data_IF_047950040000
#
_entry.id   IF_047950040000
#
_cell.length_a   1.000
_cell.length_b   1.000
_cell.length_c   1.000
_cell.angle_alpha   90.00
_cell.angle_beta   90.00
_cell.angle_gamma   90.00
#
_symmetry.space_group_name_H-M   'P 1'
#
loop_
_entity.id
_entity.type
_entity.pdbx_description
1 polymer ?
#
# COMPACT_ATOMS: atom_id res chain seq x y z
N UNK A 1 36.84 40.11 -53.51
CA UNK A 1 37.86 39.71 -53.71
C UNK A 1 38.77 39.54 -53.09
N UNK A 2 39.54 38.65 -52.49
CA UNK A 2 39.73 37.22 -52.92
C UNK A 2 40.20 36.61 -51.46
N UNK A 3 39.23 35.23 -51.80
CA UNK A 3 39.55 33.72 -50.50
C UNK A 3 41.14 33.78 -50.27
N UNK A 4 41.33 33.39 -49.28
CA UNK A 4 42.84 32.98 -49.14
C UNK A 4 42.44 31.60 -47.99
N UNK A 5 42.51 30.38 -48.64
CA UNK A 5 42.14 29.09 -47.96
C UNK A 5 43.72 28.73 -47.34
N UNK A 6 43.89 28.44 -46.28
CA UNK A 6 45.07 28.13 -45.81
C UNK A 6 44.70 26.13 -45.43
N UNK A 7 45.17 25.63 -45.88
CA UNK A 7 45.61 24.18 -46.21
C UNK A 7 45.85 23.33 -45.03
N UNK A 8 45.15 22.51 -44.66
CA UNK A 8 45.00 21.63 -43.54
C UNK A 8 46.67 20.54 -42.95
N UNK A 9 47.47 21.27 -44.58
CA UNK A 9 48.82 20.13 -44.51
C UNK A 9 49.96 21.06 -44.05
N UNK A 10 49.92 22.04 -43.31
CA UNK A 10 51.01 22.91 -42.61
C UNK A 10 51.19 22.79 -40.90
N UNK A 11 50.04 21.85 -40.64
CA UNK A 11 50.00 21.69 -39.08
C UNK A 11 50.70 20.20 -38.61
N UNK A 12 51.05 19.59 -39.57
CA UNK A 12 51.59 18.16 -39.99
C UNK A 12 53.49 18.54 -39.78
N UNK A 13 54.17 19.31 -39.71
CA UNK A 13 55.71 19.36 -39.82
C UNK A 13 56.54 19.77 -38.65
N UNK A 14 55.99 19.79 -37.61
CA UNK A 14 56.38 20.67 -36.87
C UNK A 14 56.74 19.39 -35.47
N UNK A 15 56.83 18.42 -35.17
CA UNK A 15 57.27 17.61 -34.19
C UNK A 15 57.83 16.14 -34.79
N UNK A 16 58.94 16.50 -34.88
CA UNK A 16 60.17 15.40 -34.88
C UNK A 16 61.27 16.02 -34.35
N UNK A 17 61.38 15.67 -33.26
CA UNK A 17 62.91 15.52 -32.99
C UNK A 17 62.94 15.73 -31.07
N UNK A 18 63.08 14.34 -30.22
CA UNK A 18 63.57 14.70 -28.79
C UNK A 18 63.32 13.67 -28.44
N UNK A 19 64.96 12.70 -28.00
CA UNK A 19 64.82 11.42 -27.52
C UNK A 19 64.20 11.59 -26.31
N UNK A 20 64.00 10.16 -25.78
CA UNK A 20 64.18 9.19 -24.56
C UNK A 20 63.76 9.82 -23.00
N UNK A 21 62.90 9.20 -22.77
CA UNK A 21 62.33 9.07 -21.08
C UNK A 21 61.57 7.91 -21.24
N UNK A 22 61.71 6.56 -20.68
CA UNK A 22 60.35 5.92 -20.21
C UNK A 22 59.98 6.41 -18.97
N UNK A 23 58.56 7.03 -19.38
CA UNK A 23 57.58 6.86 -18.11
C UNK A 23 57.01 6.34 -17.81
N UNK A 24 56.79 5.40 -16.68
CA UNK A 24 56.01 4.55 -16.84
C UNK A 24 54.34 5.19 -16.46
N UNK A 25 53.81 4.72 -17.84
CA UNK A 25 52.11 5.45 -17.63
C UNK A 25 51.58 4.29 -16.59
N UNK A 26 51.41 4.81 -15.46
CA UNK A 26 50.08 4.00 -14.75
C UNK A 26 49.07 4.03 -15.62
N UNK A 27 48.91 3.48 -15.95
CA UNK A 27 46.73 3.01 -16.37
C UNK A 27 46.61 3.38 -15.14
N UNK A 28 45.57 4.28 -14.86
CA UNK A 28 44.75 4.94 -14.13
C UNK A 28 43.47 4.20 -14.68
N UNK A 29 43.42 3.12 -14.05
CA UNK A 29 41.86 2.64 -14.46
C UNK A 29 40.54 3.39 -14.31
N UNK A 30 39.66 3.04 -14.05
CA UNK A 30 38.28 4.51 -14.92
C UNK A 30 38.04 4.91 -12.88
N UNK A 31 38.02 5.97 -12.75
CA UNK A 31 37.97 6.69 -12.00
C UNK A 31 36.68 5.97 -10.83
N UNK A 32 37.05 5.42 -9.70
CA UNK A 32 36.13 5.02 -8.44
C UNK A 32 34.98 6.03 -8.87
N UNK A 33 34.25 5.27 -9.23
CA UNK A 33 32.61 5.88 -9.32
C UNK A 33 32.61 6.46 -7.93
N UNK A 34 32.44 7.72 -7.86
CA UNK A 34 32.64 8.57 -6.45
C UNK A 34 31.38 8.28 -5.69
N UNK A 35 31.81 7.30 -4.41
CA UNK A 35 30.41 6.69 -3.57
C UNK A 35 29.61 7.88 -3.09
N UNK A 36 28.45 7.66 -3.45
CA UNK A 36 27.28 8.75 -3.51
C UNK A 36 27.49 9.26 -1.89
N UNK A 37 28.09 10.39 -1.77
CA UNK A 37 27.44 11.45 -0.62
C UNK A 37 26.38 12.07 -0.59
N UNK A 38 26.05 12.43 0.64
CA UNK A 38 24.85 12.42 1.29
C UNK A 38 23.72 12.07 1.52
N UNK A 39 22.37 12.50 1.89
CA UNK A 39 21.56 11.45 2.25
C UNK A 39 20.85 10.88 1.17
N UNK A 40 20.61 9.57 2.14
CA UNK A 40 19.38 8.97 0.98
C UNK A 40 18.34 9.76 1.02
N UNK A 41 17.55 10.19 -0.06
CA UNK A 41 16.64 10.87 -0.45
C UNK A 41 15.81 10.27 -0.68
N UNK A 42 14.42 9.66 -0.08
CA UNK A 42 13.44 8.98 0.10
C UNK A 42 11.80 10.28 -0.22
N UNK A 43 10.96 9.91 -1.17
CA UNK A 43 9.93 10.58 -1.76
C UNK A 43 9.30 9.72 -0.66
N UNK A 44 8.22 10.63 -0.42
CA UNK A 44 6.85 9.81 0.13
C UNK A 44 5.62 10.70 -0.09
N UNK A 45 4.48 9.60 -0.71
CA UNK A 45 3.29 10.05 -1.36
C UNK A 45 2.68 10.01 -0.09
N UNK A 46 1.22 10.97 0.69
CA UNK A 46 0.49 10.54 1.48
C UNK A 46 -0.72 11.58 1.42
N UNK A 47 -1.86 11.47 1.95
CA UNK A 47 -2.93 12.16 2.07
C UNK A 47 -3.09 12.60 3.29
N UNK A 48 -2.94 13.99 3.28
CA UNK A 48 -3.00 15.10 4.40
C UNK A 48 -3.85 15.60 5.05
N UNK A 49 -4.82 15.93 4.45
CA UNK A 49 -6.47 16.79 4.32
C UNK A 49 -7.40 16.07 3.98
N UNK A 50 -8.66 16.27 4.45
CA UNK A 50 -9.74 15.56 4.37
C UNK A 50 -10.30 14.17 4.96
N UNK A 51 -11.29 13.59 4.80
CA UNK A 51 -11.68 11.86 5.25
C UNK A 51 -10.60 11.30 5.06
N UNK A 52 -9.40 11.23 4.50
CA UNK A 52 -8.76 10.03 4.23
C UNK A 52 -7.66 10.41 4.88
N UNK A 53 -7.38 11.02 5.46
CA UNK A 53 -5.95 12.34 5.98
C UNK A 53 -5.92 10.97 7.40
N UNK A 54 -6.83 10.24 8.34
CA UNK A 54 -6.41 9.16 9.21
C UNK A 54 -5.35 8.38 8.31
N UNK A 55 -5.72 7.74 7.39
CA UNK A 55 -4.64 6.42 7.12
C UNK A 55 -3.36 7.36 6.42
N UNK A 56 -3.61 8.20 5.70
CA UNK A 56 -2.37 8.89 5.25
C UNK A 56 -1.30 9.29 6.43
N UNK A 57 -1.89 9.95 7.41
CA UNK A 57 -1.72 10.29 8.57
C UNK A 57 -0.05 9.17 9.70
N UNK A 58 -0.68 7.66 9.57
CA UNK A 58 -0.95 6.75 10.15
C UNK A 58 0.25 5.66 9.53
N UNK A 59 0.28 5.93 8.25
CA UNK A 59 1.77 5.98 7.20
C UNK A 59 2.92 6.41 7.27
N UNK A 60 2.43 7.53 7.20
CA UNK A 60 3.59 8.82 7.50
C UNK A 60 4.19 8.78 8.59
N UNK A 61 3.16 8.23 10.06
CA UNK A 61 4.02 8.30 11.14
C UNK A 61 4.83 7.10 11.43
N UNK A 62 4.49 5.89 10.70
CA UNK A 62 5.32 4.70 11.08
C UNK A 62 6.84 5.06 9.53
N UNK A 63 6.60 5.50 8.70
CA UNK A 63 7.67 5.90 8.30
C UNK A 63 8.73 6.32 8.87
N UNK A 64 8.38 7.66 9.49
CA UNK A 64 9.36 8.71 10.74
C UNK A 64 9.97 7.97 11.67
N UNK A 65 9.35 7.03 12.04
CA UNK A 65 9.55 6.15 13.07
C UNK A 65 10.90 5.08 12.74
N UNK A 66 10.12 4.58 11.46
CA UNK A 66 11.29 3.79 10.58
C UNK A 66 12.68 4.76 10.36
N UNK A 67 12.65 6.07 10.05
CA UNK A 67 13.50 6.28 9.41
C UNK A 67 14.63 7.09 11.06
N UNK A 68 13.81 7.57 11.57
CA UNK A 68 14.37 7.86 13.11
C UNK A 68 15.04 6.53 13.47
N UNK A 69 14.85 5.58 13.30
CA UNK A 69 15.59 3.93 13.86
C UNK A 69 16.62 3.66 13.38
N UNK A 70 16.33 4.02 11.94
CA UNK A 70 17.43 3.76 10.41
C UNK A 70 18.60 4.73 11.09
N UNK A 71 17.86 5.87 11.13
CA UNK A 71 19.18 6.94 11.02
C UNK A 71 19.68 7.21 12.61
N UNK A 72 19.30 6.43 13.47
CA UNK A 72 19.93 6.34 14.78
C UNK A 72 21.22 4.72 15.03
N UNK A 73 20.86 4.23 14.36
CA UNK A 73 21.63 2.78 13.91
C UNK A 73 22.76 2.84 12.55
N UNK A 74 23.31 4.33 12.13
CA UNK A 74 23.62 4.64 11.51
C UNK A 74 23.70 4.84 9.61
N UNK A 75 22.14 4.65 9.52
CA UNK A 75 21.49 5.38 8.14
C UNK A 75 21.59 3.87 7.14
N UNK A 76 21.40 4.06 6.37
CA UNK A 76 21.67 3.09 5.32
C UNK A 76 22.81 2.81 4.55
N UNK A 77 23.86 1.78 4.50
CA UNK A 77 25.20 1.90 4.03
C UNK A 77 25.94 3.07 5.04
N UNK A 78 25.92 3.43 5.46
CA UNK A 78 26.08 5.03 5.98
C UNK A 78 25.68 5.90 6.16
N UNK A 79 24.84 6.09 5.18
CA UNK A 79 24.02 7.24 4.65
C UNK A 79 22.59 7.86 5.52
N UNK A 80 22.53 8.98 6.23
CA UNK A 80 21.10 9.04 6.63
C UNK A 80 20.24 9.06 5.59
N UNK A 81 18.91 8.70 6.03
CA UNK A 81 17.59 8.96 5.32
C UNK A 81 17.05 10.20 6.15
N UNK A 82 16.76 10.57 4.70
CA UNK A 82 15.92 12.34 4.25
C UNK A 82 14.67 11.96 3.87
N UNK A 83 13.31 12.26 4.44
CA UNK A 83 12.01 11.86 3.73
C UNK A 83 11.54 13.38 3.06
N UNK A 84 11.31 13.11 1.90
CA UNK A 84 10.47 14.52 1.34
C UNK A 84 9.04 13.98 1.04
N UNK A 85 8.07 14.46 1.70
CA UNK A 85 6.76 14.29 1.68
C UNK A 85 5.91 15.09 0.53
N UNK A 86 5.52 14.77 0.17
CA UNK A 86 4.45 15.62 -0.78
C UNK A 86 2.80 15.12 -0.32
N UNK A 87 1.87 15.70 -1.46
CA UNK A 87 0.72 15.54 -0.79
C UNK A 87 0.21 14.20 -1.80
N UNK A 88 -1.10 13.51 -1.67
CA UNK A 88 -1.79 12.50 -2.39
C UNK A 88 -2.69 13.32 -2.51
N UNK A 89 -3.50 13.75 -3.33
CA UNK A 89 -4.72 14.51 -4.11
C UNK A 89 -5.48 13.60 -4.94
N UNK A 90 -6.08 14.38 -5.54
CA UNK A 90 -6.23 13.45 -7.23
C UNK A 90 -5.65 13.26 -7.99
N UNK A 91 -5.68 12.33 -8.93
CA UNK A 91 -4.47 12.13 -9.83
C UNK A 91 -3.66 12.19 -10.79
N UNK A 92 -4.13 13.71 -11.45
CA UNK A 92 -3.32 14.91 -12.12
C UNK A 92 -2.37 15.19 -11.53
N UNK A 93 -2.73 15.99 -9.80
CA UNK A 93 -2.13 16.58 -9.58
C UNK A 93 -0.78 15.58 -8.35
N UNK A 94 -1.31 14.58 -8.46
CA UNK A 94 -0.30 13.68 -7.28
C UNK A 94 0.91 13.06 -8.39
N UNK A 95 0.02 12.83 -9.60
CA UNK A 95 1.50 12.70 -10.53
C UNK A 95 2.71 13.89 -11.20
N UNK A 96 1.97 15.23 -11.06
CA UNK A 96 3.32 16.15 -11.29
C UNK A 96 3.84 15.91 -10.02
N UNK A 97 3.54 15.80 -8.96
CA UNK A 97 4.33 15.77 -7.44
C UNK A 97 5.19 14.31 -7.06
N UNK A 98 4.57 13.78 -8.02
CA UNK A 98 5.75 12.47 -8.04
C UNK A 98 6.55 12.65 -8.99
N UNK A 99 6.50 13.16 -10.37
CA UNK A 99 7.59 13.82 -11.11
C UNK A 99 8.31 14.80 -10.50
N UNK A 100 8.20 15.82 -9.68
CA UNK A 100 8.63 16.33 -8.81
C UNK A 100 10.18 15.99 -8.15
N UNK A 101 9.14 14.61 -6.91
CA UNK A 101 10.06 13.73 -6.08
C UNK A 101 11.23 13.30 -6.71
N UNK A 102 11.13 12.60 -8.47
CA UNK A 102 12.06 12.46 -9.19
C UNK A 102 12.87 13.13 -9.53
N UNK A 103 12.47 14.06 -10.31
CA UNK A 103 13.20 14.46 -11.61
C UNK A 103 13.74 16.52 -10.49
N UNK A 104 13.41 16.86 -9.87
CA UNK A 104 13.67 17.98 -9.02
C UNK A 104 14.64 17.49 -7.74
N UNK A 105 13.79 16.75 -6.84
CA UNK A 105 13.99 16.17 -5.36
C UNK A 105 15.22 15.45 -5.71
N UNK A 106 15.09 14.15 -6.85
CA UNK A 106 16.20 13.33 -7.23
C UNK A 106 16.01 12.27 -6.00
N UNK A 107 15.30 11.99 -5.67
CA UNK A 107 14.68 10.48 -4.85
C UNK A 107 15.72 9.39 -5.16
N UNK A 108 15.45 8.53 -4.43
CA UNK A 108 15.99 7.13 -4.95
C UNK A 108 14.97 6.09 -4.42
N UNK A 109 13.88 6.17 -4.26
CA UNK A 109 12.71 5.43 -3.96
C UNK A 109 11.50 6.80 -4.13
N UNK A 110 10.27 6.23 -4.05
CA UNK A 110 8.83 6.85 -4.13
C UNK A 110 8.46 5.62 -2.77
N UNK A 111 7.99 5.85 -1.69
CA UNK A 111 6.85 4.97 -1.39
C UNK A 111 5.59 6.02 -0.73
N UNK A 112 4.82 5.30 -0.63
CA UNK A 112 3.16 5.88 -0.55
C UNK A 112 2.39 5.53 -1.83
N UNK A 113 1.72 6.18 -1.83
CA UNK A 113 0.27 5.88 -2.54
C UNK A 113 -1.13 5.30 -2.01
N UNK A 114 -2.28 5.72 -1.76
CA UNK A 114 -3.52 5.68 -0.99
C UNK A 114 -4.12 4.95 -1.79
N UNK A 115 -4.88 5.72 -2.65
CA UNK A 115 -6.23 6.07 -3.26
C UNK A 115 -5.99 4.93 -4.94
N UNK A 116 -6.72 4.02 -5.00
CA UNK A 116 -6.84 3.52 -6.25
C UNK A 116 -6.33 4.08 -7.41
N UNK A 117 -7.56 5.28 -7.40
CA UNK A 117 -7.29 6.01 -8.83
C UNK A 117 -5.93 6.85 -8.97
N UNK A 118 -5.33 7.03 -8.16
CA UNK A 118 -4.32 7.98 -8.32
C UNK A 118 -3.09 6.91 -7.75
N UNK A 119 -2.85 5.52 -7.60
CA UNK A 119 -1.97 5.20 -7.91
C UNK A 119 -2.00 3.91 -8.98
N UNK A 120 -3.15 3.81 -9.30
CA UNK A 120 -3.25 3.42 -11.07
C UNK A 120 -2.71 4.31 -12.01
N UNK A 121 -2.79 5.67 -12.19
CA UNK A 121 -2.30 6.45 -12.51
C UNK A 121 -0.82 6.36 -12.60
N UNK A 122 -0.36 6.31 -11.55
CA UNK A 122 1.23 6.71 -11.18
C UNK A 122 1.66 5.30 -12.00
N UNK A 123 1.58 4.05 -11.95
CA UNK A 123 2.06 2.88 -12.04
C UNK A 123 2.81 3.27 -13.71
N UNK A 124 1.85 3.85 -14.74
CA UNK A 124 2.81 4.16 -15.87
C UNK A 124 4.13 5.12 -15.87
N UNK A 125 4.02 6.06 -14.98
CA UNK A 125 4.62 7.49 -14.96
C UNK A 125 5.97 6.65 -14.13
N UNK A 126 5.75 5.86 -13.42
CA UNK A 126 6.80 4.63 -12.77
C UNK A 126 7.42 3.85 -13.69
N UNK A 127 7.18 3.56 -14.69
CA UNK A 127 7.84 2.84 -15.76
C UNK A 127 8.53 3.78 -16.50
N UNK A 128 8.08 4.97 -16.88
CA UNK A 128 8.56 5.96 -17.63
C UNK A 128 9.75 6.13 -16.69
N UNK A 129 9.77 6.93 -15.55
CA UNK A 129 11.10 7.52 -14.92
C UNK A 129 12.14 6.71 -14.41
N UNK A 130 11.78 5.35 -14.75
CA UNK A 130 12.93 4.37 -14.11
C UNK A 130 13.33 4.40 -12.91
N UNK A 131 12.13 4.78 -11.60
CA UNK A 131 12.80 4.77 -10.07
C UNK A 131 11.75 4.00 -9.38
N UNK A 132 12.06 3.33 -8.50
CA UNK A 132 11.29 2.48 -8.00
C UNK A 132 10.20 3.04 -7.23
N UNK A 133 8.98 2.74 -7.42
CA UNK A 133 7.99 3.14 -6.32
C UNK A 133 7.55 1.36 -6.10
N UNK A 134 7.81 1.97 -4.49
CA UNK A 134 6.37 0.73 -3.11
C UNK A 134 5.52 1.10 -2.87
N UNK A 135 4.15 1.21 -3.12
CA UNK A 135 2.91 2.00 -2.81
C UNK A 135 2.53 0.85 -1.58
N UNK A 136 2.07 2.17 -0.64
CA UNK A 136 1.33 1.76 0.25
C UNK A 136 0.24 1.05 0.44
N UNK A 137 -0.77 1.11 -0.53
CA UNK A 137 -1.87 1.04 -0.15
C UNK A 137 -2.60 1.25 -2.31
N UNK A 138 -3.97 1.10 -2.41
CA UNK A 138 -4.42 1.97 -3.51
C UNK A 138 -4.40 1.16 -4.58
N UNK A 139 -3.85 -0.39 -4.92
CA UNK A 139 -4.13 -1.13 -5.70
C UNK A 139 -5.04 -2.08 -6.07
N UNK A 140 -6.12 -2.40 -6.86
CA UNK A 140 -6.78 -3.95 -7.11
C UNK A 140 -6.04 -4.44 -8.03
N UNK A 141 -6.04 -5.91 -7.76
CA UNK A 141 -5.72 -6.52 -8.86
C UNK A 141 -6.26 -6.70 -10.72
N UNK A 142 -7.68 -6.44 -10.24
CA UNK A 142 -8.13 -6.11 -11.41
C UNK A 142 -7.67 -5.20 -12.16
N UNK A 143 -7.50 -3.78 -10.87
CA UNK A 143 -6.79 -2.31 -12.13
C UNK A 143 -5.53 -2.81 -12.58
N UNK A 144 -4.47 -3.38 -12.00
CA UNK A 144 -3.16 -4.14 -12.14
C UNK A 144 -2.98 -4.60 -13.33
N UNK A 145 -4.01 -5.88 -13.55
CA UNK A 145 -4.16 -6.31 -14.69
C UNK A 145 -4.64 -5.46 -15.86
N UNK A 146 -5.49 -4.32 -15.99
CA UNK A 146 -5.65 -3.56 -17.32
C UNK A 146 -4.95 -2.62 -17.09
N UNK A 147 -3.66 -1.73 -16.51
CA UNK A 147 -2.81 -0.67 -16.34
C UNK A 147 -1.51 -1.19 -15.89
N UNK A 148 -0.95 -1.88 -15.39
CA UNK A 148 0.48 -2.21 -15.04
C UNK A 148 0.24 -3.93 -14.96
N UNK A 149 0.69 -4.97 -16.20
CA UNK A 149 0.38 -6.22 -15.97
C UNK A 149 1.69 -7.18 -15.81
N UNK A 150 2.72 -6.11 -16.01
CA UNK A 150 4.13 -6.27 -15.96
C UNK A 150 5.00 -5.27 -15.31
N UNK A 151 4.50 -4.47 -14.51
CA UNK A 151 5.55 -3.80 -13.30
C UNK A 151 6.73 -3.72 -14.12
N UNK A 152 7.78 -3.12 -13.78
CA UNK A 152 9.46 -3.34 -13.51
C UNK A 152 10.10 -2.94 -12.67
N UNK A 153 9.36 -1.26 -12.38
CA UNK A 153 9.55 -0.20 -11.19
C UNK A 153 8.44 0.29 -10.27
N UNK A 154 7.26 -0.51 -10.25
CA UNK A 154 6.21 -0.24 -9.70
C UNK A 154 6.34 -1.74 -8.56
N UNK A 155 5.97 -1.32 -7.68
CA UNK A 155 6.09 -2.32 -6.67
C UNK A 155 4.57 -2.22 -5.78
N UNK A 156 3.79 -3.24 -6.10
CA UNK A 156 2.18 -3.01 -5.48
C UNK A 156 2.10 -3.65 -4.17
N UNK A 157 1.58 -2.63 -3.25
CA UNK A 157 1.57 -2.95 -1.91
C UNK A 157 0.07 -4.45 -2.06
N UNK A 158 -0.80 -3.93 -0.99
CA UNK A 158 -1.75 -5.03 -0.78
C UNK A 158 -2.52 -5.04 -1.61
N UNK A 159 -2.82 -5.69 -2.41
CA UNK A 159 -4.69 -5.75 -3.24
C UNK A 159 -5.83 -5.38 -2.25
N UNK A 160 -5.98 -4.02 -2.56
CA UNK A 160 -7.58 -3.96 -1.64
C UNK A 160 -8.48 -5.19 -1.51
N UNK A 161 -9.15 -5.09 -2.83
CA UNK A 161 -10.19 -5.57 -3.06
C UNK A 161 -9.71 -7.22 -2.15
N UNK A 162 -8.71 -7.92 -1.82
CA UNK A 162 -8.26 -9.24 -1.12
C UNK A 162 -9.15 -8.59 0.09
N UNK A 163 -9.15 -8.09 0.73
CA UNK A 163 -10.18 -7.65 2.24
C UNK A 163 -11.22 -8.00 1.72
N UNK A 164 -12.29 -7.42 0.66
CA UNK A 164 -13.27 -7.84 0.18
C UNK A 164 -13.47 -9.77 -0.15
N UNK A 165 -12.84 -10.61 -0.68
CA UNK A 165 -12.22 -11.64 -1.07
C UNK A 165 -12.53 -12.16 0.30
N UNK A 166 -11.47 -11.98 1.26
CA UNK A 166 -11.88 -12.33 2.47
C UNK A 166 -12.53 -12.72 3.10
N UNK A 167 -13.73 -11.11 3.46
CA UNK A 167 -15.13 -11.11 3.69
C UNK A 167 -16.04 -12.00 3.03
N UNK A 168 -15.86 -12.05 2.00
CA UNK A 168 -16.51 -12.95 0.99
C UNK A 168 -16.66 -14.58 1.68
N UNK A 169 -15.23 -15.27 1.77
CA UNK A 169 -14.79 -16.14 2.51
C UNK A 169 -15.47 -16.37 3.84
N UNK A 170 -15.54 -15.47 4.78
CA UNK A 170 -15.94 -15.79 6.02
C UNK A 170 -17.62 -14.99 6.51
N UNK A 171 -18.30 -15.05 5.45
CA UNK A 171 -19.63 -14.40 5.67
C UNK A 171 -20.58 -15.34 5.62
N UNK A 172 -20.18 -16.43 4.91
CA UNK A 172 -20.76 -17.66 5.31
C UNK A 172 -20.24 -18.63 6.77
N UNK A 173 -19.27 -18.41 7.06
CA UNK A 173 -18.97 -19.07 8.51
C UNK A 173 -19.42 -18.05 9.74
N UNK A 174 -19.88 -17.05 9.76
CA UNK A 174 -20.54 -16.01 10.89
C UNK A 174 -21.75 -15.58 10.53
N UNK A 175 -22.59 -15.43 9.17
CA UNK A 175 -23.82 -15.71 8.93
C UNK A 175 -24.55 -16.23 8.02
N UNK A 176 -24.75 -17.29 9.01
CA UNK A 176 -25.31 -18.67 8.40
C UNK A 176 -27.05 -17.89 8.06
N UNK A 177 -27.03 -18.76 6.81
CA UNK A 177 -28.15 -18.32 5.96
C UNK A 177 -28.61 -16.98 5.39
N UNK A 178 -27.69 -15.85 5.26
CA UNK A 178 -27.65 -14.78 4.46
C UNK A 178 -28.40 -15.65 2.90
N UNK A 179 -29.23 -14.71 2.30
CA UNK A 179 -29.89 -15.16 1.02
C UNK A 179 -29.83 -13.78 0.27
N UNK A 180 -29.74 -12.70 0.85
CA UNK A 180 -29.81 -10.73 0.28
C UNK A 180 -28.75 -10.50 0.83
N UNK A 181 -28.00 -9.55 -0.29
CA UNK A 181 -27.17 -8.93 0.42
C UNK A 181 -27.30 -7.43 -0.56
N UNK A 182 -26.61 -6.20 0.61
CA UNK A 182 -26.41 -4.99 -0.06
C UNK A 182 -25.49 -4.23 0.07
N UNK A 183 -25.15 -3.72 -1.18
CA UNK A 183 -23.35 -3.26 -0.90
C UNK A 183 -23.18 -1.86 -1.16
N UNK A 184 -22.13 -0.99 -0.67
CA UNK A 184 -22.16 0.26 -0.36
C UNK A 184 -20.68 0.30 -0.43
N UNK A 185 -20.41 0.86 -1.62
CA UNK A 185 -18.76 1.62 -1.76
C UNK A 185 -18.18 3.11 -2.23
N UNK A 186 -17.49 3.76 -2.48
CA UNK A 186 -17.02 4.97 -3.06
C UNK A 186 -17.21 4.78 -4.33
N UNK A 187 -17.74 5.48 -5.15
CA UNK A 187 -17.83 5.43 -6.79
C UNK A 187 -16.53 5.57 -7.05
N UNK A 188 -15.41 4.63 -7.23
CA UNK A 188 -14.09 4.78 -7.68
C UNK A 188 -13.94 3.08 -8.01
N UNK A 189 -12.92 3.29 -9.26
CA UNK A 189 -12.00 1.70 -9.40
C UNK A 189 -12.34 0.60 -8.10
N UNK A 190 -12.23 1.42 -6.95
CA UNK A 190 -11.74 0.36 -5.59
C UNK A 190 -13.33 0.04 -4.87
N UNK A 191 -14.45 0.76 -5.12
CA UNK A 191 -15.94 0.92 -4.67
C UNK A 191 -16.03 -0.66 -5.22
N UNK A 192 -16.15 -0.44 -6.44
CA UNK A 192 -16.79 -1.00 -7.31
C UNK A 192 -15.60 -2.63 -7.43
N UNK A 193 -14.75 -2.34 -7.94
CA UNK A 193 -13.52 -4.12 -7.76
C UNK A 193 -13.72 -4.96 -6.36
N UNK A 194 -14.06 -4.11 -5.13
CA UNK A 194 -14.52 -4.68 -4.18
C UNK A 194 -15.66 -5.46 -3.91
N UNK A 195 -16.60 -4.96 -4.76
CA UNK A 195 -18.22 -4.95 -4.52
C UNK A 195 -17.76 -6.39 -5.38
N UNK A 196 -17.69 -6.49 -6.94
CA UNK A 196 -17.51 -7.33 -7.76
C UNK A 196 -17.19 -8.71 -7.36
N UNK A 197 -16.01 -8.11 -7.00
CA UNK A 197 -15.00 -9.15 -5.57
C UNK A 197 -15.63 -10.37 -4.49
N UNK A 198 -16.54 -9.39 -4.02
CA UNK A 198 -17.13 -9.65 -2.85
C UNK A 198 -18.51 -11.25 -3.95
N UNK A 199 -18.98 -10.22 -4.22
CA UNK A 199 -19.93 -11.02 -5.02
C UNK A 199 -19.36 -12.48 -5.80
N UNK A 200 -18.48 -12.50 -6.37
CA UNK A 200 -18.05 -13.71 -7.46
C UNK A 200 -17.22 -14.77 -6.11
N UNK A 201 -17.26 -14.31 -5.16
CA UNK A 201 -16.53 -15.15 -4.13
C UNK A 201 -17.73 -15.75 -3.08
N UNK A 202 -18.63 -14.62 -2.52
CA UNK A 202 -19.91 -15.28 -2.04
C UNK A 202 -20.84 -15.98 -2.61
N UNK A 203 -21.37 -16.15 -4.02
CA UNK A 203 -21.60 -16.60 -5.26
C UNK A 203 -21.10 -18.26 -5.28
N UNK A 204 -19.67 -18.28 -4.80
CA UNK A 204 -19.24 -19.47 -4.59
C UNK A 204 -19.36 -19.96 -3.67
N UNK A 205 -19.30 -20.19 -2.35
CA UNK A 205 -19.82 -20.34 -1.26
C UNK A 205 -21.30 -20.42 -0.91
N UNK A 206 -21.89 -19.37 -1.46
CA UNK A 206 -23.59 -19.21 -1.28
C UNK A 206 -23.89 -19.03 -2.80
N UNK A 207 -24.47 -20.43 -3.37
CA UNK A 207 -25.04 -20.09 -4.91
C UNK A 207 -26.41 -19.42 -4.92
N UNK A 208 -27.29 -19.69 -4.45
CA UNK A 208 -28.41 -18.67 -4.55
C UNK A 208 -28.99 -18.09 -3.55
N UNK A 209 -27.66 -16.73 -3.44
CA UNK A 209 -27.64 -15.48 -3.09
C UNK A 209 -28.29 -14.37 -3.92
N UNK A 210 -29.02 -13.18 -3.59
CA UNK A 210 -29.32 -12.06 -4.33
C UNK A 210 -28.16 -11.21 -3.84
N UNK A 211 -27.91 -10.45 -4.77
CA UNK A 211 -27.48 -8.79 -4.56
C UNK A 211 -28.59 -7.88 -4.88
N UNK A 212 -29.28 -7.48 -3.84
CA UNK A 212 -30.80 -6.55 -4.22
C UNK A 212 -30.36 -4.75 -4.14
N UNK A 213 -29.31 -4.72 -3.67
CA UNK A 213 -28.91 -3.04 -4.27
C UNK A 213 -27.21 -3.16 -3.68
N UNK A 214 -27.62 -1.97 -4.76
CA UNK A 214 -25.48 -1.24 -5.16
C UNK A 214 -25.69 -0.07 -4.57
N UNK A 215 -24.69 0.66 -3.97
CA UNK A 215 -24.75 1.92 -4.00
C UNK A 215 -23.28 2.68 -4.01
N UNK A 216 -23.02 3.61 -4.77
CA UNK A 216 -21.52 4.20 -4.97
C UNK A 216 -21.94 5.60 -4.81
N UNK A 217 -21.31 6.02 -3.69
CA UNK A 217 -21.62 7.99 -3.41
C UNK A 217 -20.66 7.83 -3.38
N UNK A 218 -19.78 9.34 -4.05
CA UNK A 218 -18.82 9.57 -4.03
C UNK A 218 -17.91 9.90 -2.76
N UNK A 219 -16.49 9.76 -3.29
CA UNK A 219 -15.69 9.91 -1.76
C UNK A 219 -15.95 11.18 -1.11
N UNK A 220 -15.68 11.05 0.44
CA UNK A 220 -15.97 11.99 1.29
C UNK A 220 -17.18 12.94 1.30
N UNK A 221 -18.47 12.13 0.96
CA UNK A 221 -19.48 12.22 1.32
C UNK A 221 -20.02 12.15 2.92
N UNK A 222 -20.81 13.27 3.01
CA UNK A 222 -20.71 13.34 5.16
C UNK A 222 -21.94 12.94 5.16
N UNK A 223 -22.89 13.16 4.24
CA UNK A 223 -24.20 12.90 4.60
C UNK A 223 -24.79 11.56 4.07
N UNK A 224 -24.85 9.75 4.60
CA UNK A 224 -25.22 9.38 4.27
C UNK A 224 -26.69 8.78 4.48
N UNK A 225 -27.55 9.65 4.79
CA UNK A 225 -29.25 9.60 5.04
C UNK A 225 -29.60 8.83 4.27
N UNK A 226 -29.84 9.47 2.77
CA UNK A 226 -30.73 8.66 1.38
C UNK A 226 -30.29 7.49 1.23
N UNK A 227 -28.56 7.05 1.48
CA UNK A 227 -28.33 5.64 1.16
C UNK A 227 -28.67 4.43 2.19
N UNK A 228 -28.54 5.10 3.82
CA UNK A 228 -29.12 4.15 4.21
C UNK A 228 -30.71 3.75 4.66
N UNK A 229 -31.49 5.18 4.20
CA UNK A 229 -32.74 5.02 3.88
C UNK A 229 -33.06 3.65 2.49
N UNK A 230 -32.32 4.08 1.48
CA UNK A 230 -32.56 2.89 0.71
C UNK A 230 -31.83 1.32 0.71
N UNK A 231 -30.77 1.20 1.90
CA UNK A 231 -30.47 -0.17 2.19
C UNK A 231 -31.61 -0.34 3.40
N UNK A 232 -32.25 0.23 4.44
CA UNK A 232 -33.31 -0.15 5.05
C UNK A 232 -34.31 -0.77 4.26
N UNK A 233 -34.57 0.04 3.26
CA UNK A 233 -36.08 -0.41 2.56
C UNK A 233 -35.56 -1.74 1.41
N UNK A 234 -34.36 -1.70 1.09
CA UNK A 234 -34.14 -3.15 0.33
C UNK A 234 -34.08 -4.86 1.13
N UNK A 235 -34.31 -4.35 2.51
CA UNK A 235 -34.61 -5.56 3.57
C UNK A 235 -33.64 -6.75 3.41
N UNK A 236 -32.28 -6.37 3.17
CA UNK A 236 -31.18 -7.23 2.77
C UNK A 236 -30.55 -8.25 4.08
N UNK A 237 -30.76 -9.12 4.12
CA UNK A 237 -30.14 -9.98 5.44
C UNK A 237 -28.80 -9.16 5.96
N UNK A 238 -27.87 -8.43 5.20
CA UNK A 238 -26.46 -8.71 4.87
C UNK A 238 -25.99 -6.93 4.28
N UNK A 239 -25.65 -5.97 4.99
CA UNK A 239 -25.19 -4.93 4.11
C UNK A 239 -23.53 -5.50 4.42
N UNK A 240 -22.78 -5.08 3.00
CA UNK A 240 -21.41 -5.15 2.63
C UNK A 240 -20.75 -3.67 2.44
N UNK A 241 -19.75 -3.48 3.31
CA UNK A 241 -19.52 -2.05 3.35
C UNK A 241 -18.18 -2.10 2.86
N UNK A 242 -17.80 -1.49 1.89
CA UNK A 242 -16.19 -0.85 1.66
C UNK A 242 -15.78 0.22 1.93
N UNK A 243 -16.20 1.08 2.69
CA UNK A 243 -15.51 2.43 2.84
C UNK A 243 -14.83 2.03 3.94
N UNK A 244 -13.76 3.22 3.73
CA UNK A 244 -12.52 3.14 4.44
C UNK A 244 -12.54 4.39 5.16
N UNK A 245 -10.99 4.68 5.69
CA UNK A 245 -11.06 6.12 6.76
C UNK A 245 -12.28 6.74 7.56
N UNK A 246 -12.43 7.88 7.40
CA UNK A 246 -13.28 8.85 7.78
C UNK A 246 -14.98 8.25 7.48
N UNK A 247 -14.96 8.26 6.16
CA UNK A 247 -16.05 7.44 5.45
C UNK A 247 -16.83 5.86 6.37
N UNK A 248 -15.98 5.45 6.32
CA UNK A 248 -16.43 4.37 7.63
C UNK A 248 -17.17 4.52 8.88
N UNK A 249 -16.25 5.44 9.52
CA UNK A 249 -16.82 6.22 10.83
C UNK A 249 -18.33 6.85 10.23
N UNK A 250 -18.21 7.68 9.69
CA UNK A 250 -19.66 8.63 9.30
C UNK A 250 -21.33 8.06 9.29
N UNK A 251 -20.49 6.54 8.53
CA UNK A 251 -22.02 5.59 8.01
C UNK A 251 -22.03 4.77 8.97
N UNK A 252 -21.49 4.21 9.65
CA UNK A 252 -21.41 3.39 11.02
C UNK A 252 -22.23 4.18 12.12
N UNK A 253 -21.80 5.67 12.00
CA UNK A 253 -22.67 6.55 12.85
C UNK A 253 -23.63 6.49 12.75
N UNK A 254 -24.26 6.77 11.26
CA UNK A 254 -25.73 6.88 11.05
C UNK A 254 -26.15 5.88 10.80
N UNK A 255 -25.87 4.95 10.74
CA UNK A 255 -26.38 3.70 10.73
C UNK A 255 -27.00 3.13 12.05
N UNK A 256 -26.13 3.54 12.98
CA UNK A 256 -26.04 2.84 14.14
C UNK A 256 -27.59 4.06 14.77
N UNK A 257 -27.36 5.18 14.41
CA UNK A 257 -28.48 6.25 15.15
C UNK A 257 -29.40 5.85 14.63
N UNK A 258 -30.04 5.02 13.23
CA UNK A 258 -31.42 4.79 12.76
C UNK A 258 -31.48 3.25 13.09
N UNK A 259 -30.50 2.45 13.83
CA UNK A 259 -30.98 1.02 14.50
C UNK A 259 -30.55 -0.08 13.18
N UNK A 260 -30.29 1.01 12.35
CA UNK A 260 -30.13 0.01 11.02
C UNK A 260 -29.24 -1.78 11.66
N UNK A 261 -28.60 -2.31 12.34
CA UNK A 261 -27.44 -3.57 12.57
C UNK A 261 -28.47 -4.21 13.72
N UNK A 262 -30.32 -3.79 13.98
CA UNK A 262 -30.75 -4.16 15.00
C UNK A 262 -31.23 -5.40 14.15
N UNK A 263 -31.35 -5.23 12.97
CA UNK A 263 -32.11 -6.22 11.97
C UNK A 263 -31.45 -6.73 10.88
N UNK A 264 -30.28 -5.51 10.25
CA UNK A 264 -29.16 -6.10 9.60
C UNK A 264 -28.12 -6.68 10.04
N UNK A 265 -27.16 -7.81 9.35
CA UNK A 265 -25.87 -7.97 9.80
C UNK A 265 -24.56 -7.36 8.58
N UNK A 266 -23.83 -6.58 9.37
CA UNK A 266 -22.82 -5.95 8.77
C UNK A 266 -21.63 -6.51 8.54
N UNK A 267 -20.74 -6.29 7.17
CA UNK A 267 -19.30 -6.26 6.93
C UNK A 267 -18.93 -5.06 6.73
N UNK A 268 -17.97 -5.13 7.11
CA UNK A 268 -16.91 -3.78 6.95
C UNK A 268 -15.31 -3.97 6.37
N UNK A 269 -15.39 -3.89 5.53
CA UNK A 269 -14.04 -4.84 4.84
C UNK A 269 -12.62 -4.01 5.40
N UNK A 270 -12.96 -2.99 5.46
CA UNK A 270 -11.61 -1.77 5.34
C UNK A 270 -11.83 -0.95 6.88
N UNK A 271 -12.74 -0.98 7.43
CA UNK A 271 -13.04 0.18 8.73
C UNK A 271 -12.47 -0.35 10.23
N UNK A 272 -11.31 -1.57 9.76
CA UNK A 272 -9.84 -1.47 11.14
C UNK A 272 -9.26 -0.40 11.08
N UNK A 273 -8.88 0.40 9.38
CA UNK A 273 -7.79 1.24 9.29
C UNK A 273 -8.31 2.92 10.15
N UNK A 274 -9.50 2.82 10.73
CA UNK A 274 -9.85 3.97 11.84
C UNK A 274 -10.54 2.81 12.80
N UNK A 275 -9.84 1.94 13.33
CA UNK A 275 -10.57 1.07 14.38
C UNK A 275 -10.54 1.94 15.49
N UNK A 276 -9.82 3.24 16.35
CA UNK A 276 -10.13 3.80 17.62
C UNK A 276 -11.08 5.15 17.16
N UNK A 277 -11.40 5.27 16.69
CA UNK A 277 -12.74 6.13 15.90
C UNK A 277 -13.87 5.16 15.74
N UNK A 278 -14.11 4.01 15.99
CA UNK A 278 -15.12 2.93 15.82
C UNK A 278 -15.85 2.84 17.35
N UNK A 279 -16.29 3.80 18.04
CA UNK A 279 -16.66 3.72 19.34
C UNK A 279 -17.15 2.91 19.90
N UNK A 280 -17.54 2.60 21.13
CA UNK A 280 -18.55 1.31 21.40
C UNK A 280 -20.06 1.90 21.86
N UNK A 281 -20.43 3.50 21.71
CA UNK A 281 -21.51 4.17 21.86
C UNK A 281 -22.44 3.80 20.61
N UNK A 282 -21.54 3.49 19.50
CA UNK A 282 -22.39 3.55 17.86
C UNK A 282 -22.05 2.28 17.02
N UNK A 283 -20.89 1.57 17.97
CA UNK A 283 -20.35 0.40 16.59
C UNK A 283 -21.08 -0.79 17.34
N UNK A 284 -21.98 -1.80 17.00
CA UNK A 284 -22.37 -2.38 17.67
C UNK A 284 -21.34 -3.56 17.49
N UNK A 285 -21.42 -4.91 18.34
CA UNK A 285 -21.46 -6.22 18.61
C UNK A 285 -21.44 -6.83 17.45
N UNK A 286 -21.00 -7.84 16.82
CA UNK A 286 -21.17 -8.76 15.98
C UNK A 286 -21.04 -8.32 14.47
N UNK A 287 -20.63 -7.28 13.99
CA UNK A 287 -20.32 -7.27 12.78
C UNK A 287 -18.89 -7.60 12.46
N UNK A 288 -18.82 -8.48 11.11
CA UNK A 288 -17.24 -8.54 10.37
C UNK A 288 -16.56 -7.42 10.24
N UNK A 289 -14.97 -7.03 10.76
CA UNK A 289 -14.48 -6.14 10.66
C UNK A 289 -13.36 -6.41 9.83
N UNK A 290 -13.08 -5.93 8.73
CA UNK A 290 -11.32 -6.44 8.62
C UNK A 290 -10.38 -5.15 8.80
N UNK A 291 -9.12 -5.47 9.28
CA UNK A 291 -7.68 -5.09 9.82
C UNK A 291 -6.99 -5.48 9.01
N UNK A 292 -7.06 -5.59 7.26
CA UNK A 292 -6.59 -5.96 6.74
C UNK A 292 -4.82 -6.33 7.11
N UNK A 293 -4.00 -5.85 6.89
CA UNK A 293 -2.51 -6.77 7.57
C UNK A 293 -2.57 -6.78 8.78
N UNK A 294 -2.27 -5.84 9.55
CA UNK A 294 -2.04 -5.50 10.85
C UNK A 294 -3.33 -5.35 11.72
N UNK A 295 -3.23 -6.23 12.83
CA UNK A 295 -4.45 -6.18 13.84
C UNK A 295 -3.64 -5.38 15.07
N UNK A 296 -3.52 -4.07 15.84
CA UNK A 296 -2.43 -4.13 16.50
C UNK A 296 -2.99 -4.60 18.39
N UNK A 297 -3.70 -5.27 18.18
CA UNK A 297 -4.08 -5.85 19.63
C UNK A 297 -3.75 -7.36 19.40
N UNK A 298 -3.10 -8.11 18.32
CA UNK A 298 -2.88 -9.29 18.74
C UNK A 298 -2.18 -10.01 19.49
N UNK A 299 -3.06 -10.71 20.55
CA UNK A 299 -1.62 -11.67 21.27
C UNK A 299 -0.31 -12.02 21.07
N UNK A 300 -0.49 -12.94 19.84
CA UNK A 300 0.10 -13.26 19.00
C UNK A 300 1.38 -12.49 18.50
N UNK A 301 1.29 -11.28 18.16
CA UNK A 301 2.07 -10.31 18.23
C UNK A 301 3.36 -10.29 18.06
N UNK A 302 3.96 -9.87 17.39
CA UNK A 302 5.41 -9.82 17.54
C UNK A 302 6.29 -9.01 18.49
N UNK A 303 7.20 -8.99 18.90
CA UNK A 303 8.23 -7.70 20.11
C UNK A 303 8.19 -6.31 19.30
N UNK A 304 8.59 -6.90 18.06
CA UNK A 304 8.57 -5.45 17.02
C UNK A 304 6.92 -4.79 17.06
N UNK A 305 6.21 -5.47 16.73
CA UNK A 305 4.79 -4.76 16.61
C UNK A 305 4.32 -4.56 18.60
N UNK A 306 4.72 -4.96 19.55
CA UNK A 306 4.28 -4.40 20.74
C UNK A 306 4.88 -3.21 20.96
N UNK A 307 6.43 -3.42 20.58
CA UNK A 307 7.67 -1.74 20.80
C UNK A 307 6.52 -1.18 20.13
N UNK A 308 5.83 -1.11 18.79
CA UNK A 308 6.01 0.10 18.21
C UNK A 308 4.81 0.75 18.34
N UNK A 309 3.69 -0.17 18.87
CA UNK A 309 2.30 0.19 19.39
C UNK A 309 2.48 0.98 20.69
N UNK A 310 3.26 0.71 21.25
CA UNK A 310 3.41 1.10 22.76
C UNK A 310 3.92 2.81 22.46
N UNK A 311 5.21 2.48 21.54
CA UNK A 311 5.82 4.02 21.29
C UNK A 311 4.89 4.48 20.99
N UNK A 312 4.14 4.26 19.57
CA UNK A 312 3.14 5.22 18.69
C UNK A 312 2.03 5.55 19.78
N UNK A 313 1.26 4.80 20.63
CA UNK A 313 0.49 5.04 21.52
C UNK A 313 0.56 6.22 22.58
N UNK A 314 2.51 5.92 23.35
CA UNK A 314 2.65 7.25 23.68
C UNK A 314 3.27 8.65 23.15
N UNK A 315 3.60 8.22 21.84
CA UNK A 315 3.61 9.62 20.86
C UNK A 315 2.62 10.27 20.35
N UNK A 316 1.08 9.62 20.16
CA UNK A 316 0.30 10.20 19.13
C UNK A 316 -1.24 9.76 20.09
N UNK A 317 -1.07 8.88 20.91
CA UNK A 317 -2.52 9.01 22.09
C UNK A 317 -3.44 8.13 21.27
N UNK A 318 -3.27 7.71 20.30
CA UNK A 318 -3.61 7.12 19.15
C UNK A 318 -3.14 5.43 19.10
N UNK A 319 -3.70 4.30 18.90
CA UNK A 319 -3.16 2.91 18.48
C UNK A 319 -2.74 2.77 16.80
N UNK A 320 -1.82 2.42 16.21
CA UNK A 320 -1.81 2.12 14.85
C UNK A 320 -2.86 1.01 14.31
N UNK A 321 -3.32 1.69 13.21
CA UNK A 321 -3.92 1.30 12.42
C UNK A 321 -2.56 0.19 11.11
N UNK A 322 -3.05 -0.59 10.31
CA UNK A 322 -2.80 -1.34 9.49
C UNK A 322 -1.48 -0.84 8.45
N UNK A 323 -2.42 0.63 7.88
CA UNK A 323 -1.19 1.40 7.30
C UNK A 323 0.20 1.78 7.62
N UNK A 324 0.44 1.54 9.02
CA UNK A 324 1.60 1.92 9.25
C UNK A 324 2.64 0.11 8.58
N UNK A 325 1.90 -0.88 9.17
CA UNK A 325 2.26 -2.12 8.70
C UNK A 325 2.77 -1.70 7.39
N UNK A 326 1.88 -1.49 6.22
CA UNK A 326 2.38 -1.26 5.13
C UNK A 326 3.16 -0.35 4.41
N UNK A 327 3.46 0.84 5.34
CA UNK A 327 4.51 2.07 5.64
C UNK A 327 5.95 1.40 6.02
N UNK A 328 6.12 0.25 6.73
CA UNK A 328 6.89 0.09 7.51
C UNK A 328 7.72 -0.89 6.24
N UNK A 329 6.84 -1.67 6.23
CA UNK A 329 7.65 -2.85 4.92
C UNK A 329 8.09 -2.29 4.15
N UNK A 330 7.37 -1.78 3.68
CA UNK A 330 8.06 -0.77 2.32
C UNK A 330 8.70 -0.38 2.70
N UNK A 331 9.54 0.52 3.87
CA UNK A 331 10.49 1.39 3.91
C UNK A 331 11.73 0.52 4.28
N UNK A 332 11.31 -0.91 4.95
CA UNK A 332 12.17 -1.47 5.60
C UNK A 332 12.81 -2.80 4.56
N UNK A 333 11.80 -3.26 3.46
CA UNK A 333 12.13 -3.79 2.06
C UNK A 333 13.14 -2.94 1.49
N UNK A 334 12.77 -1.58 0.90
CA UNK A 334 13.59 -1.06 0.30
C UNK A 334 15.49 -1.00 0.82
N UNK A 335 15.49 -0.84 2.48
CA UNK A 335 16.74 -0.70 3.03
C UNK A 335 17.17 -1.86 2.47
N UNK A 336 16.67 -3.19 3.21
CA UNK A 336 17.10 -4.21 2.97
C UNK A 336 17.65 -4.96 1.46
N UNK A 337 16.58 -4.37 0.27
CA UNK A 337 17.18 -4.57 -0.93
C UNK A 337 18.25 -3.95 -1.16
N UNK A 338 18.67 -2.73 -0.73
CA UNK A 338 19.82 -1.93 -1.18
C UNK A 338 20.63 -2.64 -0.13
N UNK A 339 20.81 -3.14 0.95
CA UNK A 339 21.93 -3.56 1.58
C UNK A 339 22.41 -4.89 0.94
N UNK A 340 21.51 -5.52 0.27
CA UNK A 340 21.60 -7.26 -0.31
C UNK A 340 22.59 -6.60 -1.60
N UNK A 341 21.52 -5.67 -2.22
CA UNK A 341 22.30 -5.33 -3.20
C UNK A 341 24.45 -4.89 -3.59
N UNK A 342 24.24 -3.65 -2.45
CA UNK A 342 25.62 -3.20 -2.33
C UNK A 342 26.35 -4.63 -1.54
N UNK A 343 26.04 -5.10 -1.68
CA UNK A 343 26.67 -6.51 -1.10
C UNK A 343 28.00 -6.31 -0.17
N UNK A 344 29.40 -7.09 -0.39
CA UNK A 344 30.55 -6.85 0.95
C UNK A 344 31.16 -5.92 0.43
N UNK A 345 30.49 -5.22 -0.81
CA UNK A 345 31.67 -3.95 -1.26
C UNK A 345 30.98 -2.67 -0.47
N UNK A 346 30.02 -2.70 -0.32
CA UNK A 346 29.24 -1.71 0.24
C UNK A 346 29.44 -0.43 -0.43
N UNK A 347 29.42 -0.68 -1.48
CA UNK A 347 28.48 0.29 -2.67
C UNK A 347 28.10 0.87 -2.94
N UNK A 348 26.98 1.71 -3.22
CA UNK A 348 25.34 2.24 -3.13
C UNK A 348 25.07 1.34 -4.58
N UNK A 349 23.83 1.23 -4.71
CA UNK A 349 23.67 0.11 -5.77
C UNK A 349 22.80 0.83 -6.83
N UNK A 350 22.92 0.51 -8.19
CA UNK A 350 21.98 1.36 -9.50
C UNK A 350 20.27 0.86 -8.99
N UNK A 351 19.95 1.69 -9.03
CA UNK A 351 17.95 1.80 -8.89
C UNK A 351 18.06 -0.17 -9.58
N UNK A 352 18.02 -0.13 -10.40
CA UNK A 352 17.51 -1.42 -10.91
C UNK A 352 17.85 -2.59 -10.33
N UNK A 353 19.27 -2.95 -9.43
CA UNK A 353 19.92 -3.48 -8.41
C UNK A 353 18.93 -3.46 -7.57
N UNK A 354 18.57 -2.53 -7.16
CA UNK A 354 17.92 -2.87 -6.00
C UNK A 354 16.35 -3.42 -6.25
N UNK A 355 15.80 -3.43 -7.65
CA UNK A 355 14.47 -3.41 -7.39
C UNK A 355 14.63 -4.93 -8.21
N UNK A 356 15.59 -5.91 -8.31
CA UNK A 356 16.13 -7.07 -8.36
C UNK A 356 16.41 -7.59 -7.17
N UNK A 357 17.07 -6.91 -6.17
CA UNK A 357 17.02 -7.06 -4.77
C UNK A 357 15.64 -7.44 -4.38
N UNK A 358 14.76 -6.41 -4.25
CA UNK A 358 13.23 -6.89 -4.08
C UNK A 358 12.34 -7.81 -4.23
N UNK A 359 12.87 -8.28 -5.50
CA UNK A 359 12.02 -9.48 -6.52
C UNK A 359 12.29 -10.48 -5.28
N UNK A 360 11.42 -11.17 -5.20
CA UNK A 360 11.57 -12.64 -4.10
C UNK A 360 11.87 -12.65 -2.17
N UNK A 361 12.48 -10.54 -1.95
CA UNK A 361 12.67 -10.75 -1.14
C UNK A 361 11.75 -11.06 0.51
N UNK A 362 11.55 -11.56 1.60
CA UNK A 362 10.95 -11.39 2.64
C UNK A 362 11.98 -10.79 3.97
N UNK A 363 11.26 -10.39 4.09
CA UNK A 363 11.45 -9.78 5.89
C UNK A 363 10.49 -9.65 7.42
N UNK A 364 11.20 -8.99 7.94
CA UNK A 364 10.27 -9.11 9.16
C UNK A 364 9.34 -7.96 9.12
N UNK A 365 8.37 -7.56 9.17
CA UNK A 365 7.63 -6.57 9.19
C UNK A 365 6.76 -6.37 10.51
N UNK A 366 6.24 -5.35 10.91
CA UNK A 366 5.00 -5.24 11.96
C UNK A 366 4.43 -6.19 12.37
N UNK A 367 3.57 -6.90 11.41
CA UNK A 367 2.68 -7.98 11.31
C UNK A 367 3.20 -9.43 11.15
N UNK A 368 4.78 -9.55 11.54
CA UNK A 368 5.39 -10.64 10.63
C UNK A 368 5.94 -10.78 9.53
N UNK A 369 6.46 -11.85 8.97
CA UNK A 369 6.86 -11.73 7.91
C UNK A 369 6.27 -11.64 6.83
N UNK A 370 6.77 -10.94 5.81
CA UNK A 370 6.26 -10.31 4.66
C UNK A 370 7.10 -10.38 3.39
N UNK A 371 6.89 -10.93 2.31
CA UNK A 371 7.63 -10.86 0.92
C UNK A 371 7.03 -9.83 -0.37
N UNK A 372 7.70 -9.89 -1.14
CA UNK A 372 7.81 -9.38 -2.19
C UNK A 372 7.58 -10.96 -3.25
N UNK A 373 6.49 -11.20 -4.04
CA UNK A 373 6.37 -11.64 -5.28
C UNK A 373 7.47 -11.82 -6.53
N UNK A 374 7.31 -12.34 -7.22
CA UNK A 374 8.74 -12.06 -8.67
C UNK A 374 7.78 -10.75 -9.44
N UNK A 375 6.64 -10.76 -9.51
CA UNK A 375 5.43 -9.85 -9.80
C UNK A 375 5.02 -8.71 -9.14
N UNK A 376 6.13 -8.19 -8.14
CA UNK A 376 6.16 -6.95 -7.46
C UNK A 376 4.68 -6.65 -6.57
N UNK A 377 4.46 -8.04 -6.37
CA UNK A 377 2.87 -7.92 -5.05
C UNK A 377 3.89 -8.72 -4.06
N UNK A 378 3.05 -8.02 -2.85
CA UNK A 378 3.34 -8.29 -1.58
C UNK A 378 2.47 -9.38 -1.00
N UNK A 379 2.86 -10.72 -0.32
CA UNK A 379 2.34 -11.82 -0.02
C UNK A 379 2.68 -11.30 1.84
N UNK A 380 1.35 -11.31 2.84
CA UNK A 380 1.56 -11.25 3.92
C UNK A 380 -0.04 -12.02 4.30
N UNK A 381 -0.82 -11.78 5.32
CA UNK A 381 -1.63 -12.35 5.91
C UNK A 381 -2.68 -10.91 6.18
N UNK A 382 -4.23 -11.51 5.84
CA UNK A 382 -5.22 -10.77 6.05
C UNK A 382 -6.17 -10.69 7.61
N UNK A 383 -6.23 -9.72 8.38
CA UNK A 383 -7.06 -9.94 9.48
C UNK A 383 -8.33 -9.40 9.93
N UNK A 384 -9.42 -10.43 9.98
CA UNK A 384 -10.69 -10.14 10.25
C UNK A 384 -11.35 -10.64 11.53
N UNK A 385 -12.47 -9.91 11.77
CA UNK A 385 -13.18 -10.71 12.52
C UNK A 385 -14.51 -10.34 13.31
N UNK A 386 -14.77 -10.73 14.57
CA UNK A 386 -16.30 -10.04 14.81
C UNK A 386 -16.38 -9.34 15.64
N UNK A 387 -16.27 -8.20 15.74
CA UNK A 387 -16.74 -7.08 16.39
C UNK A 387 -17.56 -7.62 18.22
N UNK A 388 -16.79 -7.14 18.80
CA UNK A 388 -16.73 -7.17 20.21
C UNK A 388 -16.30 -5.85 21.46
N UNK A 389 -17.33 -5.57 22.03
CA UNK A 389 -17.21 -5.02 23.34
C UNK A 389 -16.05 -4.97 24.43
N UNK A 390 -15.94 -6.39 24.80
CA UNK A 390 -15.37 -7.76 25.74
C UNK A 390 -13.64 -7.09 25.50
N UNK A 391 -13.34 -5.59 25.81
CA UNK A 391 -12.51 -5.01 26.01
C UNK A 391 -12.03 -3.77 26.82
N UNK A 392 -10.48 -3.46 27.10
CA UNK A 392 -10.36 -2.38 28.09
C UNK A 392 -10.54 -0.77 27.14
N UNK A 393 -10.90 -0.83 25.74
CA UNK A 393 -10.92 0.75 25.21
C UNK A 393 -12.30 1.02 25.28
N UNK A 394 -12.19 2.12 24.50
CA UNK A 394 -13.43 3.03 24.62
C UNK A 394 -14.28 2.47 23.01
N UNK A 395 -13.36 1.84 21.98
CA UNK A 395 -13.79 1.67 20.90
C UNK A 395 -13.81 -0.05 20.69
N UNK A 396 -14.32 -0.72 19.73
CA UNK A 396 -14.30 -2.20 19.77
C UNK A 396 -13.28 -2.51 18.95
N UNK A 397 -13.41 -3.94 19.80
CA UNK A 397 -11.94 -4.53 18.88
C UNK A 397 -12.98 -6.11 18.21
N UNK A 398 -12.11 -7.06 17.75
CA UNK A 398 -12.56 -8.03 16.78
C UNK A 398 -12.07 -9.59 17.96
N UNK A 399 -13.19 -10.18 18.10
CA UNK A 399 -13.13 -11.74 18.62
C UNK A 399 -13.97 -12.93 18.21
N UNK A 400 -14.05 -13.46 17.65
CA UNK A 400 -12.45 -14.27 17.09
C UNK A 400 -11.67 -13.24 16.22
N UNK A 401 -10.13 -13.43 16.03
CA UNK A 401 -9.31 -13.22 15.33
C UNK A 401 -9.62 -14.16 14.32
N UNK A 402 -9.47 -13.88 12.95
CA UNK A 402 -9.13 -14.68 11.55
C UNK A 402 -8.56 -14.20 11.18
N UNK A 403 -7.31 -14.75 10.60
CA UNK A 403 -5.95 -14.66 9.76
C UNK A 403 -6.38 -15.59 8.29
N UNK A 404 -6.20 -15.01 7.27
CA UNK A 404 -6.62 -15.90 6.01
C UNK A 404 -5.01 -15.39 5.30
N UNK A 405 -4.48 -16.18 4.54
CA UNK A 405 -3.14 -15.95 4.02
C UNK A 405 -3.47 -15.20 2.68
N UNK A 406 -2.73 -14.51 1.94
CA UNK A 406 -2.49 -14.39 0.46
C UNK A 406 -2.51 -15.73 -0.11
N UNK A 407 -1.81 -16.55 0.07
CA UNK A 407 -1.92 -17.30 -0.66
C UNK A 407 -3.41 -17.96 -1.04
N UNK A 408 -4.38 -17.93 -0.15
CA UNK A 408 -5.79 -18.45 0.13
C UNK A 408 -6.88 -17.44 -0.90
N UNK A 409 -6.32 -15.77 -0.61
CA UNK A 409 -7.05 -15.02 -1.07
C UNK A 409 -6.88 -13.64 -2.30
N UNK A 410 -6.03 -13.55 -2.77
CA UNK A 410 -5.10 -13.79 -3.77
C UNK A 410 -4.72 -14.53 -5.09
N UNK A 411 -4.94 -14.09 -6.20
CA UNK A 411 -4.77 -14.72 -7.45
C UNK A 411 -3.54 -15.06 -7.72
N UNK A 412 -3.28 -16.40 -7.66
CA UNK A 412 -1.90 -17.06 -8.75
C UNK A 412 -0.82 -15.52 -9.58
N UNK A 413 0.60 -15.44 -9.86
CA UNK A 413 1.02 -14.81 -10.46
C UNK A 413 0.61 -15.29 -12.20
N UNK A 414 0.51 -14.27 -12.82
CA UNK A 414 -0.21 -14.57 -14.59
C UNK A 414 -1.33 -15.03 -14.60
N UNK A 415 -2.50 -15.39 -13.31
CA UNK A 415 -3.81 -15.63 -13.59
C UNK A 415 -4.91 -14.40 -14.02
N UNK A 416 -5.70 -14.40 -14.26
CA UNK A 416 -6.77 -13.36 -14.51
C UNK A 416 -7.92 -13.58 -13.14
N UNK A 417 -7.91 -12.65 -12.12
CA UNK A 417 -8.96 -12.06 -11.15
C UNK A 417 -9.98 -13.12 -11.02
N UNK A 418 -11.01 -13.07 -12.26
CA UNK A 418 -12.56 -13.63 -11.90
C UNK A 418 -11.86 -15.06 -12.71
N UNK A 419 -11.07 -15.54 -13.38
CA UNK A 419 -11.54 -16.41 -14.20
C UNK A 419 -10.74 -17.78 -12.89
N UNK A 420 -9.61 -17.23 -12.16
CA UNK A 420 -9.47 -18.09 -10.77
C UNK A 420 -10.30 -18.16 -9.51
N UNK A 421 -11.36 -16.91 -9.29
CA UNK A 421 -12.33 -16.84 -8.03
C UNK A 421 -13.11 -17.96 -8.74
N UNK A 422 -13.49 -17.61 -10.12
CA UNK A 422 -14.57 -19.17 -10.50
C UNK A 422 -13.89 -20.70 -10.60
N UNK A 423 -12.76 -20.69 -10.75
CA UNK A 423 -11.81 -21.82 -10.68
C UNK A 423 -12.19 -22.43 -9.16
N UNK A 424 -12.48 -21.98 -8.34
CA UNK A 424 -12.35 -22.62 -6.91
C UNK A 424 -12.92 -23.65 -6.88
N UNK A 425 -12.50 -24.60 -6.15
CA UNK A 425 -13.50 -26.21 -5.61
C UNK A 425 -14.17 -25.18 -3.88
N UNK A 426 -15.32 -25.08 -3.75
CA UNK A 426 -15.36 -24.58 -2.26
C UNK A 426 -16.59 -25.97 -1.78
#
# INVERSE_FOLDING_TARGET
>A
MTRHDTSRRQFLKLMGAGAGAAAATRLEGPPASAQATGPVKIGVLTIRVGVAAPVGAAGLRATEWWAERVNKSGGILGRQVQLIVEEESNPKDTVERYRKLILQDQVEVVLGGISTGVTLALGPVAEDLGTPWLSWDGTTQKGVEETMPNPKWAFKSVDNEVEAIVAGILTPKYFKGVKTVAGIGNDYSYGHDCWESYQAVLKRYVPDVKFVLELFPKLGVTDFTSHIAAIQQSKADLLMCSFWSGDATIIMKQAAAVGLFKTMKGVFTTAGGVHDSLKKEFTPEGLLLGYNTMYFDDPKSSLLLKQFVREYKAKYNEYPPYECDHAFFNAESYKVAVEKAAGAGKKWPEKAQVVKALEGLEIESLSGKRSWREDHVQMCNFYQGITTHKNAYDFVTISPIEIVSTKQAMKPAGSKLFDWINGWKV
#
